data_IF_159854651937
#
_entry.id   IF_159854651937
#
_cell.length_a   1.000
_cell.length_b   1.000
_cell.length_c   1.000
_cell.angle_alpha   90.00
_cell.angle_beta   90.00
_cell.angle_gamma   90.00
#
_symmetry.space_group_name_H-M   'P 1'
#
loop_
_entity.id
_entity.type
_entity.pdbx_description
1 polymer ?
#
# COMPACT_ATOMS: atom_id res chain seq x y z
N UNK A 1 9.02 -20.35 -9.21
CA UNK A 1 9.59 -19.17 -9.11
C UNK A 1 10.92 -19.46 -10.28
N UNK A 2 10.97 -20.94 -10.25
CA UNK A 2 12.35 -21.22 -11.13
C UNK A 2 11.76 -20.84 -13.03
N UNK A 3 10.39 -21.41 -13.10
CA UNK A 3 9.85 -20.86 -14.51
C UNK A 3 9.47 -19.35 -14.70
N UNK A 4 9.63 -18.20 -13.83
CA UNK A 4 9.71 -17.02 -13.49
C UNK A 4 10.90 -16.71 -14.15
N UNK A 5 12.44 -17.09 -13.20
CA UNK A 5 13.77 -16.25 -13.04
C UNK A 5 13.43 -16.93 -14.51
N UNK A 6 13.98 -18.04 -15.07
CA UNK A 6 14.17 -18.21 -16.48
C UNK A 6 13.46 -17.23 -17.86
N UNK A 7 12.09 -17.43 -17.03
CA UNK A 7 11.14 -16.29 -18.67
C UNK A 7 10.91 -15.03 -18.29
N UNK A 8 11.77 -14.09 -17.63
CA UNK A 8 11.28 -13.37 -16.37
C UNK A 8 10.80 -12.18 -18.04
N UNK A 9 11.52 -11.86 -18.75
CA UNK A 9 11.28 -11.30 -20.11
C UNK A 9 10.06 -11.49 -20.61
N UNK A 10 9.79 -12.51 -21.00
CA UNK A 10 8.40 -12.73 -21.45
C UNK A 10 7.39 -12.93 -20.57
N UNK A 11 7.96 -13.06 -19.03
CA UNK A 11 6.33 -12.93 -18.35
C UNK A 11 6.51 -11.47 -17.41
N UNK A 12 7.26 -10.94 -17.24
CA UNK A 12 7.06 -9.84 -16.80
C UNK A 12 5.81 -8.83 -17.06
N UNK A 13 5.96 -8.29 -18.41
CA UNK A 13 4.72 -7.77 -18.96
C UNK A 13 3.79 -7.89 -18.53
N UNK A 14 3.07 -9.31 -18.52
CA UNK A 14 1.91 -10.18 -17.71
C UNK A 14 1.84 -9.78 -16.27
N UNK A 15 3.13 -10.54 -15.87
CA UNK A 15 2.58 -10.23 -14.19
C UNK A 15 2.85 -9.05 -13.54
N UNK A 16 3.28 -7.95 -14.39
CA UNK A 16 3.02 -6.43 -13.99
C UNK A 16 2.44 -5.71 -14.74
N UNK A 17 1.45 -6.11 -15.60
CA UNK A 17 0.59 -5.40 -16.24
C UNK A 17 0.87 -4.20 -16.59
N UNK A 18 1.79 -4.55 -17.69
CA UNK A 18 2.74 -3.56 -18.83
C UNK A 18 2.49 -3.81 -20.14
N UNK A 19 1.85 -5.20 -20.29
CA UNK A 19 2.17 -6.04 -21.68
C UNK A 19 0.76 -4.95 -22.51
N UNK A 20 0.11 -3.85 -22.82
CA UNK A 20 -0.97 -3.33 -23.02
C UNK A 20 -0.26 -1.36 -22.95
N UNK A 21 0.44 -1.12 -21.94
CA UNK A 21 0.99 0.24 -21.76
C UNK A 21 1.92 0.31 -22.24
N UNK A 22 3.03 -0.39 -22.57
CA UNK A 22 4.78 -0.28 -23.16
C UNK A 22 4.64 -0.58 -24.47
N UNK A 23 5.44 0.13 -25.01
CA UNK A 23 5.47 -0.46 -26.79
C UNK A 23 6.07 -1.05 -26.79
N UNK A 24 5.98 -2.50 -27.76
CA UNK A 24 6.31 -3.72 -28.14
C UNK A 24 7.97 -4.05 -27.54
N UNK A 25 8.45 -2.84 -28.68
CA UNK A 25 9.90 -2.98 -28.41
C UNK A 25 11.05 -2.28 -27.35
N UNK A 26 9.64 -1.78 -26.43
CA UNK A 26 10.59 -1.50 -25.13
C UNK A 26 10.16 -2.01 -24.25
N UNK A 27 9.18 -3.33 -24.05
CA UNK A 27 8.91 -4.43 -23.32
C UNK A 27 10.12 -5.04 -22.49
N UNK A 28 11.04 -5.41 -23.62
CA UNK A 28 12.08 -5.92 -22.47
C UNK A 28 13.01 -5.52 -22.04
N UNK A 29 13.59 -4.20 -22.31
CA UNK A 29 14.49 -3.30 -21.84
C UNK A 29 13.42 -2.94 -20.67
N UNK A 30 12.23 -2.45 -20.29
CA UNK A 30 11.31 -2.04 -19.34
C UNK A 30 11.32 -3.32 -18.69
N UNK A 31 11.25 -4.58 -18.51
CA UNK A 31 11.65 -5.76 -17.93
C UNK A 31 12.77 -6.10 -17.08
N UNK A 32 13.82 -5.98 -17.68
CA UNK A 32 15.40 -5.74 -17.79
C UNK A 32 15.58 -4.65 -16.59
N UNK A 33 15.01 -3.65 -16.93
CA UNK A 33 15.14 -2.36 -16.24
C UNK A 33 14.61 -2.48 -14.44
N UNK A 34 13.71 -3.47 -14.23
CA UNK A 34 12.66 -3.64 -12.90
C UNK A 34 13.37 -4.49 -12.35
N UNK A 35 13.92 -5.84 -13.01
CA UNK A 35 14.53 -6.84 -12.46
C UNK A 35 15.64 -6.19 -11.85
N UNK A 36 16.63 -5.49 -12.45
CA UNK A 36 17.99 -4.73 -12.05
C UNK A 36 17.81 -4.04 -10.94
N UNK A 37 17.10 -3.21 -11.00
CA UNK A 37 16.37 -2.34 -9.89
C UNK A 37 16.05 -3.07 -8.28
N UNK A 38 15.15 -4.31 -8.16
CA UNK A 38 15.09 -4.49 -7.23
C UNK A 38 16.01 -5.97 -6.90
N UNK A 39 16.33 -6.71 -7.74
CA UNK A 39 16.71 -7.61 -7.73
C UNK A 39 18.26 -7.74 -7.78
N UNK A 40 19.21 -6.60 -8.10
CA UNK A 40 20.42 -6.87 -8.76
C UNK A 40 20.81 -8.11 -9.70
N UNK A 41 19.84 -8.06 -10.52
CA UNK A 41 19.96 -9.34 -11.23
C UNK A 41 20.56 -11.16 -10.67
N UNK A 42 20.25 -11.03 -9.52
CA UNK A 42 19.82 -12.02 -8.67
C UNK A 42 18.70 -12.80 -8.75
N UNK A 43 18.89 -14.18 -8.75
CA UNK A 43 17.71 -15.36 -9.01
C UNK A 43 16.37 -15.28 -8.23
N UNK A 44 15.23 -15.19 -9.00
CA UNK A 44 14.16 -15.46 -8.63
C UNK A 44 14.06 -16.96 -7.85
N UNK A 45 14.20 -17.01 -6.66
CA UNK A 45 14.15 -18.39 -6.23
C UNK A 45 13.17 -18.25 -4.37
N UNK A 46 12.92 -19.87 -4.12
CA UNK A 46 12.16 -19.19 -2.84
C UNK A 46 13.04 -18.80 -1.88
N UNK A 47 14.38 -19.08 -2.23
CA UNK A 47 15.23 -18.72 -0.86
C UNK A 47 15.45 -17.04 -1.14
N UNK A 48 15.19 -16.44 -2.34
CA UNK A 48 15.03 -15.12 -2.49
C UNK A 48 14.17 -14.67 -2.98
N UNK A 49 12.86 -14.53 -2.40
CA UNK A 49 11.50 -14.22 -2.69
C UNK A 49 11.09 -12.60 -2.60
N UNK A 50 11.87 -12.15 -1.40
CA UNK A 50 11.45 -10.93 -0.86
C UNK A 50 11.66 -9.63 -1.69
N UNK A 51 12.48 -9.64 -2.71
CA UNK A 51 12.40 -8.47 -4.07
C UNK A 51 11.61 -8.78 -4.87
N UNK A 52 11.60 -10.10 -5.17
CA UNK A 52 10.50 -10.49 -6.11
C UNK A 52 8.64 -10.23 -5.58
N UNK A 53 8.71 -9.99 -4.23
CA UNK A 53 7.32 -9.88 -3.32
C UNK A 53 7.33 -7.84 -3.47
N UNK A 54 8.45 -7.51 -3.35
CA UNK A 54 8.70 -6.03 -3.78
C UNK A 54 8.60 -5.88 -4.84
N UNK A 55 9.04 -5.89 -5.88
CA UNK A 55 8.45 -5.71 -7.31
C UNK A 55 6.80 -5.85 -7.45
N UNK A 56 6.27 -6.49 -6.72
CA UNK A 56 4.74 -6.94 -6.74
C UNK A 56 3.77 -6.39 -6.40
N UNK A 57 5.08 -5.76 -4.77
CA UNK A 57 3.56 -5.27 -4.18
C UNK A 57 3.65 -3.46 -4.12
N UNK A 58 4.93 -3.06 -4.99
CA UNK A 58 5.27 -1.93 -5.48
C UNK A 58 4.07 -1.09 -6.58
N UNK A 59 4.20 -2.38 -7.63
CA UNK A 59 3.98 -2.29 -9.33
C UNK A 59 2.43 -2.38 -8.68
N UNK A 60 1.83 -3.02 -7.76
CA UNK A 60 0.05 -3.69 -8.04
C UNK A 60 -0.35 -2.66 -6.92
N UNK A 61 0.07 -2.48 -5.95
CA UNK A 61 -0.11 -1.28 -4.90
C UNK A 61 0.69 -0.38 -4.29
N UNK A 62 1.72 -0.30 -4.29
CA UNK A 62 2.10 1.27 -3.01
C UNK A 62 2.18 2.17 -4.04
N UNK A 63 2.38 1.90 -5.05
CA UNK A 63 2.92 3.22 -6.25
C UNK A 63 1.32 4.12 -6.87
N UNK A 64 0.36 2.97 -6.78
CA UNK A 64 -0.64 3.65 -6.81
C UNK A 64 -1.47 4.83 -5.87
N UNK A 65 -1.26 3.50 -4.75
CA UNK A 65 -2.04 4.30 -3.24
C UNK A 65 -1.57 5.31 -2.67
N UNK A 66 0.02 5.66 -3.32
CA UNK A 66 0.89 6.65 -2.92
C UNK A 66 0.43 7.91 -3.60
N UNK A 67 0.26 7.57 -5.07
CA UNK A 67 -0.41 8.96 -6.04
C UNK A 67 -1.68 8.84 -5.71
N UNK A 68 -2.75 8.03 -5.64
CA UNK A 68 -4.05 8.60 -5.53
C UNK A 68 -4.16 9.47 -4.16
N UNK A 69 -3.27 9.13 -3.37
CA UNK A 69 -3.56 9.73 -1.84
C UNK A 69 -3.37 11.27 -2.04
N UNK A 70 -1.77 11.12 -2.67
CA UNK A 70 -1.57 12.76 -2.47
C UNK A 70 -2.67 13.44 -3.77
N UNK A 71 -2.67 13.04 -4.48
CA UNK A 71 -3.77 13.45 -5.65
C UNK A 71 -5.15 13.80 -4.96
N UNK A 72 -5.64 13.22 -3.92
CA UNK A 72 -6.37 13.60 -3.66
C UNK A 72 -6.77 14.75 -2.43
N UNK A 73 -5.22 14.89 -1.90
CA UNK A 73 -5.22 15.54 -0.73
C UNK A 73 -4.61 17.20 -1.26
N UNK A 74 -4.59 17.15 -2.69
CA UNK A 74 -4.20 18.22 -3.70
C UNK A 74 -5.19 19.12 -3.88
N UNK A 75 -6.48 18.41 -3.44
CA UNK A 75 -7.95 18.92 -3.28
C UNK A 75 -7.94 20.03 -2.05
N UNK A 76 -6.83 19.87 -1.46
CA UNK A 76 -6.46 20.92 0.25
C UNK A 76 -8.01 20.66 0.68
N UNK A 77 -8.75 19.77 0.70
CA UNK A 77 -10.48 20.32 0.96
C UNK A 77 -10.44 20.30 2.90
N UNK A 78 -10.27 21.25 3.43
CA UNK A 78 -10.67 21.69 4.69
C UNK A 78 -11.70 20.55 5.30
N UNK A 79 -12.55 19.98 4.49
CA UNK A 79 -13.68 19.33 5.00
C UNK A 79 -13.42 17.84 4.74
N UNK A 80 -12.31 16.75 4.05
CA UNK A 80 -11.87 16.03 3.48
C UNK A 80 -10.48 15.75 3.23
N UNK A 81 -9.86 15.44 4.44
CA UNK A 81 -8.57 15.28 4.96
C UNK A 81 -8.34 13.70 4.11
N UNK A 82 -7.39 13.29 3.80
CA UNK A 82 -6.96 11.63 3.15
C UNK A 82 -5.96 11.26 4.30
N UNK A 83 -6.27 10.41 4.85
CA UNK A 83 -5.21 9.35 5.99
C UNK A 83 -4.97 8.23 5.15
N UNK A 84 -3.84 7.82 5.49
CA UNK A 84 -2.99 6.76 4.60
C UNK A 84 -2.56 6.24 6.06
N UNK A 85 -2.79 4.15 5.92
CA UNK A 85 -2.43 3.62 6.51
C UNK A 85 -1.39 2.44 6.04
N UNK A 86 -0.14 1.90 6.65
CA UNK A 86 0.44 0.54 6.07
C UNK A 86 0.01 -0.48 7.13
N UNK A 87 -0.83 -1.80 7.27
CA UNK A 87 -0.74 -2.46 7.82
C UNK A 87 0.41 -3.57 7.94
N UNK A 88 1.10 -3.65 8.90
CA UNK A 88 2.78 -4.35 9.66
C UNK A 88 2.38 -5.59 10.10
N UNK A 89 0.99 -6.07 10.67
CA UNK A 89 0.60 -6.67 11.38
C UNK A 89 0.44 -8.22 11.31
N UNK A 90 1.54 -9.30 11.47
CA UNK A 90 1.04 -10.71 10.59
C UNK A 90 0.93 -11.55 11.77
N UNK A 91 -0.41 -11.64 11.60
CA UNK A 91 -1.54 -12.68 11.99
C UNK A 91 -0.83 -14.30 11.61
N UNK A 92 -1.28 -15.28 12.45
CA UNK A 92 -0.90 -16.86 12.48
C UNK A 92 -1.39 -17.19 10.74
N UNK A 93 -2.47 -16.58 10.43
CA UNK A 93 -3.31 -16.98 8.80
C UNK A 93 -2.85 -15.96 8.40
N UNK A 94 -2.66 -15.75 7.16
CA UNK A 94 -2.82 -15.49 6.17
C UNK A 94 -3.51 -15.76 4.79
N UNK A 95 -3.73 -14.50 3.93
CA UNK A 95 -4.14 -14.89 2.68
C UNK A 95 -3.14 -15.94 1.71
N UNK A 96 -1.65 -15.38 2.06
CA UNK A 96 -0.65 -15.89 1.39
C UNK A 96 -0.52 -17.60 1.50
N UNK A 97 -1.05 -17.92 2.71
CA UNK A 97 -0.38 -19.41 2.89
C UNK A 97 -1.41 -20.41 2.49
N UNK A 98 -2.74 -19.74 1.67
CA UNK A 98 -3.53 -20.43 0.95
C UNK A 98 -3.27 -20.06 -0.97
N UNK A 99 -2.67 -19.17 -0.82
CA UNK A 99 -2.12 -18.96 -1.65
C UNK A 99 -1.13 -19.92 -2.40
N UNK A 100 0.01 -19.99 -1.73
CA UNK A 100 1.31 -20.52 -1.36
C UNK A 100 1.30 -21.61 -1.33
N UNK A 101 -0.14 -22.43 -0.79
CA UNK A 101 -0.05 -23.42 0.01
C UNK A 101 1.13 -24.05 0.92
N UNK A 102 1.52 -23.17 1.49
CA UNK A 102 2.84 -23.51 2.35
C UNK A 102 2.07 -22.55 3.71
N UNK A 103 2.98 -22.91 5.13
CA UNK A 103 2.71 -21.65 6.36
C UNK A 103 4.09 -21.26 6.01
N UNK A 104 4.88 -20.70 5.24
CA UNK A 104 5.53 -19.73 5.07
C UNK A 104 5.57 -18.64 5.35
N UNK A 105 6.45 -17.98 6.14
CA UNK A 105 6.01 -16.33 6.19
C UNK A 105 6.53 -15.68 5.28
N UNK A 106 5.87 -14.58 4.36
CA UNK A 106 5.63 -13.97 3.52
C UNK A 106 5.92 -12.89 3.81
N UNK A 107 5.70 -12.64 5.25
CA UNK A 107 4.96 -10.91 5.64
C UNK A 107 4.14 -10.72 5.63
N UNK A 108 2.96 -9.66 5.91
CA UNK A 108 1.66 -9.27 5.68
C UNK A 108 1.56 -9.59 4.16
N UNK A 109 0.22 -10.16 3.62
CA UNK A 109 -0.08 -10.09 2.70
C UNK A 109 -1.49 -9.64 2.49
N UNK A 110 -1.79 -8.93 0.56
CA UNK A 110 -2.96 -8.43 0.74
C UNK A 110 -4.11 -9.16 1.22
N UNK A 111 -4.97 -8.63 1.66
CA UNK A 111 -5.93 -8.40 2.46
C UNK A 111 -6.34 -9.03 3.91
N UNK A 112 -5.27 -9.24 4.06
CA UNK A 112 -5.01 -9.48 5.69
C UNK A 112 -5.64 -8.88 6.68
N UNK A 113 -5.47 -7.32 5.98
CA UNK A 113 -5.74 -6.14 7.03
C UNK A 113 -7.47 -6.04 6.99
N UNK A 114 -7.74 -6.65 6.01
CA UNK A 114 -9.57 -6.54 5.60
C UNK A 114 -10.09 -7.94 6.48
N UNK A 115 -8.99 -8.57 6.53
CA UNK A 115 -9.41 -9.74 7.49
C UNK A 115 -9.88 -9.72 8.87
N UNK A 116 -9.26 -8.67 9.35
CA UNK A 116 -8.73 -8.51 10.80
C UNK A 116 -10.62 -7.27 11.20
N UNK A 117 -11.06 -6.60 9.85
CA UNK A 117 -12.46 -5.75 9.92
C UNK A 117 -13.74 -6.45 9.68
N UNK A 118 -13.73 -7.48 8.45
CA UNK A 118 -14.64 -8.43 8.01
C UNK A 118 -14.68 -9.82 8.09
N UNK A 119 -13.55 -10.53 8.79
CA UNK A 119 -13.67 -11.64 9.35
C UNK A 119 -14.13 -12.88 8.28
N UNK A 120 -13.29 -13.03 6.89
CA UNK A 120 -13.77 -13.73 5.56
C UNK A 120 -13.04 -15.18 5.84
N UNK A 121 -11.96 -15.12 6.58
CA UNK A 121 -11.23 -16.14 7.02
C UNK A 121 -11.83 -16.85 8.51
N UNK A 122 -12.71 -18.13 8.10
CA UNK A 122 -13.15 -18.72 9.16
C UNK A 122 -12.13 -19.03 10.04
N UNK A 123 -11.12 -19.37 10.11
CA UNK A 123 -9.68 -20.33 11.00
C UNK A 123 -9.31 -18.86 11.75
N UNK A 124 -9.82 -17.71 11.29
CA UNK A 124 -9.41 -16.69 12.58
C UNK A 124 -10.04 -16.78 13.41
N UNK A 125 -11.93 -16.48 13.14
CA UNK A 125 -12.47 -16.59 14.16
C UNK A 125 -12.57 -17.60 15.14
N UNK A 126 -12.20 -19.16 14.63
CA UNK A 126 -12.73 -20.06 15.77
C UNK A 126 -11.48 -20.41 16.51
N UNK A 127 -10.10 -19.77 16.81
CA UNK A 127 -9.17 -19.81 17.76
C UNK A 127 -8.14 -18.42 17.60
N UNK A 128 -8.49 -17.31 17.79
CA UNK A 128 -8.05 -16.31 17.95
C UNK A 128 -7.13 -16.67 19.05
N UNK A 129 -5.71 -15.73 19.00
CA UNK A 129 -4.94 -15.41 19.95
C UNK A 129 -4.95 -14.01 20.66
N UNK A 130 -4.40 -13.40 22.24
CA UNK A 130 -4.76 -12.10 22.87
C UNK A 130 -4.34 -11.39 21.34
N UNK A 131 -3.30 -11.42 20.75
CA UNK A 131 -3.23 -10.65 19.99
C UNK A 131 -3.94 -10.23 18.91
N UNK A 132 -4.65 -11.30 18.62
CA UNK A 132 -4.97 -10.89 17.25
C UNK A 132 -6.82 -10.49 17.43
N UNK A 133 -6.97 -10.83 18.56
CA UNK A 133 -8.43 -9.92 19.47
C UNK A 133 -7.92 -9.01 19.32
N UNK A 134 -7.30 -8.28 20.30
CA UNK A 134 -6.76 -7.10 20.29
C UNK A 134 -6.84 -6.48 18.59
N UNK A 135 -6.29 -6.59 17.67
CA UNK A 135 -6.15 -6.75 16.47
C UNK A 135 -7.54 -6.60 15.74
N UNK A 136 -8.36 -7.52 15.76
CA UNK A 136 -9.76 -7.13 15.47
C UNK A 136 -10.67 -5.96 16.09
N UNK A 137 -10.20 -5.81 17.40
CA UNK A 137 -10.66 -4.76 18.00
C UNK A 137 -10.37 -3.43 17.71
N UNK A 138 -9.29 -3.19 17.80
CA UNK A 138 -8.53 -2.11 16.87
C UNK A 138 -8.83 -2.10 15.46
N UNK A 139 -8.43 -2.18 14.41
CA UNK A 139 -9.11 -2.55 13.28
C UNK A 139 -10.63 -1.93 13.26
N UNK A 140 -11.48 -2.54 13.97
CA UNK A 140 -12.61 -3.15 13.80
C UNK A 140 -12.88 -0.76 14.29
N UNK A 141 -12.62 -1.07 15.59
CA UNK A 141 -13.02 -0.13 16.25
C UNK A 141 -12.33 1.49 14.90
N UNK A 142 -11.14 1.20 14.10
CA UNK A 142 -10.57 2.46 13.43
C UNK A 142 -11.53 2.30 12.56
N UNK A 143 -12.01 1.38 11.62
CA UNK A 143 -12.77 1.74 10.47
C UNK A 143 -14.16 2.04 10.48
N UNK A 144 -15.02 1.78 12.22
CA UNK A 144 -16.65 2.09 12.16
C UNK A 144 -16.37 3.48 12.50
N UNK A 145 -14.91 3.97 13.86
CA UNK A 145 -15.30 5.14 14.09
C UNK A 145 -14.73 6.20 12.59
N UNK A 146 -13.65 5.75 12.33
CA UNK A 146 -13.75 6.25 10.47
C UNK A 146 -14.94 6.51 9.85
N UNK A 147 -15.62 5.47 9.79
CA UNK A 147 -16.68 5.82 9.03
C UNK A 147 -18.39 6.34 9.56
N UNK A 148 -17.84 6.59 10.94
CA UNK A 148 -18.89 6.99 11.56
C UNK A 148 -18.91 8.68 11.40
N UNK A 149 -17.44 9.57 11.43
CA UNK A 149 -17.24 10.73 11.96
C UNK A 149 -15.83 11.33 10.73
N UNK A 150 -15.64 10.37 9.66
CA UNK A 150 -14.51 10.92 8.76
C UNK A 150 -13.30 11.15 9.60
N UNK A 151 -13.19 10.76 10.77
CA UNK A 151 -11.93 11.08 11.46
C UNK A 151 -11.28 9.52 12.24
N UNK A 152 -10.25 9.71 12.43
CA UNK A 152 -9.17 7.98 12.94
C UNK A 152 -9.63 8.10 14.23
N UNK A 153 -9.53 7.22 15.02
CA UNK A 153 -9.87 6.80 16.39
C UNK A 153 -8.59 7.26 17.16
N UNK A 154 -7.32 7.15 16.63
CA UNK A 154 -6.27 6.91 16.83
C UNK A 154 -5.35 8.38 17.10
N UNK A 155 -4.26 8.63 17.90
CA UNK A 155 -3.10 10.00 18.07
C UNK A 155 -4.25 10.94 17.39
N UNK A 156 -3.19 12.15 16.98
CA UNK A 156 -2.75 12.81 16.07
C UNK A 156 -2.45 12.33 14.61
N UNK A 157 -3.80 11.60 14.16
CA UNK A 157 -2.86 11.60 12.76
C UNK A 157 -3.32 12.40 11.86
N UNK A 158 -1.79 12.49 11.30
CA UNK A 158 -1.81 13.58 10.64
C UNK A 158 -2.17 13.18 8.98
N UNK A 159 -2.56 13.67 8.38
CA UNK A 159 -3.59 13.58 7.14
C UNK A 159 -2.26 13.86 5.71
N UNK A 160 -2.28 12.98 4.81
CA UNK A 160 -1.59 13.04 3.55
C UNK A 160 -1.28 14.26 3.23
N UNK A 161 -0.08 14.97 2.63
CA UNK A 161 0.20 16.13 1.93
C UNK A 161 0.53 15.82 0.44
N UNK A 162 0.13 17.31 -0.23
CA UNK A 162 0.44 16.84 -2.09
C UNK A 162 2.53 16.93 -1.86
N UNK A 163 3.03 17.33 -0.86
CA UNK A 163 4.57 17.41 -1.30
C UNK A 163 5.38 16.31 -0.25
N UNK A 164 4.57 15.73 1.20
CA UNK A 164 5.00 15.32 1.95
C UNK A 164 4.14 14.26 2.35
N UNK A 165 4.74 12.80 2.44
CA UNK A 165 3.65 11.33 2.70
C UNK A 165 3.59 11.40 4.03
N UNK A 166 2.56 11.21 4.59
CA UNK A 166 2.19 11.08 6.14
C UNK A 166 1.14 9.74 6.35
N UNK A 167 2.08 8.39 6.97
CA UNK A 167 1.07 7.45 7.13
C UNK A 167 1.24 7.14 8.83
N UNK A 168 0.33 6.30 9.17
CA UNK A 168 0.73 5.46 10.34
C UNK A 168 0.84 3.67 9.98
N UNK A 169 1.50 4.09 10.30
CA UNK A 169 2.44 2.16 10.53
C UNK A 169 1.67 1.44 11.55
N UNK A 170 1.43 0.36 11.45
CA UNK A 170 0.03 -0.67 12.18
C UNK A 170 1.23 -1.90 12.52
N UNK A 171 1.32 -1.78 13.29
CA UNK A 171 2.98 -3.00 13.63
C UNK A 171 1.87 -4.02 14.95
N UNK A 172 1.12 -3.66 15.37
CA UNK A 172 0.12 -4.44 16.34
C UNK A 172 -0.96 -3.27 17.05
N UNK A 173 -1.96 -3.77 17.57
CA UNK A 173 -2.88 -2.75 18.25
C UNK A 173 -2.50 -2.07 19.48
N UNK A 174 -1.14 -2.04 20.35
CA UNK A 174 -0.50 -1.80 21.21
C UNK A 174 0.60 -0.56 20.61
N UNK A 175 1.28 -1.05 18.74
CA UNK A 175 2.53 -0.33 18.70
C UNK A 175 2.48 -0.35 17.35
N UNK A 176 1.73 1.18 17.05
CA UNK A 176 1.68 1.77 16.06
C UNK A 176 2.79 3.38 15.71
N UNK A 177 2.44 3.82 14.99
CA UNK A 177 3.78 5.03 14.93
C UNK A 177 3.47 5.79 13.61
N UNK A 178 3.33 7.35 13.49
CA UNK A 178 3.09 7.87 12.33
C UNK A 178 4.77 8.02 12.25
N UNK A 179 4.51 7.73 10.37
CA UNK A 179 5.54 8.37 9.27
C UNK A 179 5.58 9.61 8.96
N UNK A 180 6.35 10.32 8.90
CA UNK A 180 6.49 11.88 8.36
C UNK A 180 7.57 12.11 7.77
N UNK A 181 6.73 12.98 6.57
CA UNK A 181 7.70 13.39 5.36
C UNK A 181 8.27 12.51 4.80
N UNK A 182 7.47 10.88 4.53
CA UNK A 182 8.15 10.08 3.44
C UNK A 182 8.48 10.89 2.50
N UNK A 183 9.19 10.36 1.74
CA UNK A 183 9.45 11.45 0.50
C UNK A 183 8.70 10.48 -0.92
N UNK A 184 8.80 9.05 -0.57
CA UNK A 184 7.77 8.00 -1.45
C UNK A 184 7.62 6.76 -0.86
N UNK A 185 6.67 5.85 -0.87
CA UNK A 185 6.66 4.67 -1.10
C UNK A 185 6.98 3.75 -2.04
N UNK A 186 7.26 2.44 -2.32
CA UNK A 186 6.82 1.49 -3.15
C UNK A 186 8.23 1.95 -4.36
N UNK A 187 9.35 2.94 -4.07
CA UNK A 187 10.03 3.08 -5.01
C UNK A 187 9.03 4.55 -6.29
N UNK A 188 8.24 4.81 -5.93
CA UNK A 188 7.45 5.55 -7.06
C UNK A 188 7.82 6.40 -8.09
N UNK A 189 9.27 7.05 -7.95
CA UNK A 189 9.63 8.24 -9.02
C UNK A 189 10.40 6.82 -9.80
N UNK A 190 10.89 5.51 -9.16
CA UNK A 190 11.57 4.85 -10.34
C UNK A 190 10.23 4.07 -11.30
N UNK A 191 9.23 3.88 -10.58
CA UNK A 191 8.12 3.16 -11.45
C UNK A 191 7.58 4.79 -12.75
N UNK A 192 7.75 6.07 -12.03
CA UNK A 192 7.31 7.00 -13.53
C UNK A 192 8.20 7.20 -14.66
N UNK A 193 9.72 6.66 -13.67
CA UNK A 193 10.54 6.89 -14.94
C UNK A 193 10.68 6.10 -16.17
N UNK A 194 9.73 4.50 -16.39
CA UNK A 194 9.07 3.84 -17.32
C UNK A 194 7.97 4.65 -18.06
N UNK A 195 8.50 3.66 -19.30
CA UNK A 195 7.57 4.69 -20.65
C UNK A 195 5.94 3.98 -20.61
N UNK A 196 5.38 3.98 -19.51
CA UNK A 196 4.44 3.16 -19.23
C UNK A 196 3.34 4.34 -19.88
N UNK A 197 2.28 3.86 -20.39
CA UNK A 197 1.01 4.55 -21.10
C UNK A 197 -0.31 3.96 -20.58
N UNK A 198 -0.43 4.31 -19.39
CA UNK A 198 -1.78 3.94 -19.23
C UNK A 198 -2.57 5.03 -19.02
N UNK A 199 -2.43 6.39 -19.17
CA UNK A 199 -3.79 7.62 -18.84
C UNK A 199 -4.46 7.15 -20.37
N UNK A 200 -3.62 6.72 -21.40
CA UNK A 200 -4.19 6.93 -22.94
C UNK A 200 -5.29 5.65 -23.30
N UNK A 201 -4.66 4.58 -22.32
CA UNK A 201 -5.75 3.32 -22.60
C UNK A 201 -7.19 3.80 -22.20
N UNK A 202 -7.14 4.33 -20.57
CA UNK A 202 -8.02 5.11 -20.12
C UNK A 202 -8.95 6.01 -21.14
N UNK A 203 -8.42 7.06 -21.09
CA UNK A 203 -9.46 8.04 -22.30
C UNK A 203 -9.74 7.60 -23.14
N UNK A 204 -9.18 6.62 -24.27
CA UNK A 204 -9.82 6.11 -25.14
C UNK A 204 -10.65 5.14 -25.25
N UNK A 205 -10.97 4.58 -23.81
CA UNK A 205 -12.20 3.78 -23.06
C UNK A 205 -13.24 4.59 -22.39
N UNK A 206 -12.87 5.33 -22.07
CA UNK A 206 -14.02 6.08 -21.35
C UNK A 206 -13.52 7.66 -21.62
N UNK A 207 -14.01 8.51 -22.95
CA UNK A 207 -13.68 10.04 -22.82
C UNK A 207 -14.17 10.64 -21.78
N UNK A 208 -13.82 11.62 -21.04
CA UNK A 208 -14.11 12.17 -20.15
C UNK A 208 -14.66 13.51 -20.45
N UNK A 209 -15.46 13.77 -20.01
CA UNK A 209 -16.29 14.78 -20.62
C UNK A 209 -16.11 16.03 -19.48
N UNK A 210 -16.31 17.52 -20.00
CA UNK A 210 -15.23 18.18 -19.04
C UNK A 210 -15.99 18.62 -17.77
N UNK A 211 -15.33 18.13 -16.78
CA UNK A 211 -15.80 18.01 -15.13
C UNK A 211 -15.72 19.72 -14.95
N UNK A 212 -17.01 20.40 -14.74
CA UNK A 212 -17.02 21.75 -14.62
C UNK A 212 -16.42 22.58 -13.13
N UNK A 213 -15.88 22.78 -13.61
CA UNK A 213 -14.46 23.51 -12.15
C UNK A 213 -15.14 24.64 -11.53
N UNK A 214 -16.77 24.58 -10.82
CA UNK A 214 -17.34 25.88 -10.55
C UNK A 214 -17.74 24.87 -9.02
N UNK A 215 -16.64 24.73 -8.28
CA UNK A 215 -17.23 24.40 -6.50
C UNK A 215 -16.24 25.60 -5.46
N UNK A 216 -17.30 26.62 -5.00
CA UNK A 216 -16.03 27.53 -4.08
C UNK A 216 -15.49 26.78 -2.86
N UNK A 217 -14.78 25.95 -3.38
CA UNK A 217 -13.87 24.83 -2.16
C UNK A 217 -12.91 25.92 -1.32
N UNK A 218 -12.81 25.04 0.29
CA UNK A 218 -12.25 26.34 1.01
C UNK A 218 -11.01 25.04 0.97
N UNK A 219 -9.63 25.99 0.84
CA UNK A 219 -8.09 25.50 0.67
C UNK A 219 -7.43 25.68 1.84
N UNK A 220 -6.81 24.26 2.71
CA UNK A 220 -5.41 24.15 3.95
C UNK A 220 -4.94 25.14 3.34
N UNK A 221 -4.16 25.99 4.38
CA UNK A 221 -2.52 26.19 3.94
C UNK A 221 -1.50 25.19 4.29
N UNK A 222 -0.52 24.92 4.06
CA UNK A 222 0.59 24.11 4.08
C UNK A 222 1.06 24.06 5.87
N UNK A 223 0.82 24.96 6.37
CA UNK A 223 1.12 25.10 7.89
C UNK A 223 -0.09 24.37 8.94
N UNK A 224 -0.86 24.08 8.67
CA UNK A 224 -1.61 23.15 9.24
C UNK A 224 -1.63 22.28 8.88
N UNK A 225 -1.06 21.18 8.24
CA UNK A 225 -0.32 19.72 8.10
C UNK A 225 1.60 19.38 8.43
N UNK A 226 1.81 20.16 9.42
CA UNK A 226 3.26 19.67 10.00
C UNK A 226 2.78 18.82 10.95
N UNK A 227 2.91 17.59 10.05
CA UNK A 227 3.35 16.32 10.64
C UNK A 227 3.99 15.97 11.90
N UNK A 228 3.41 15.26 13.06
CA UNK A 228 4.66 15.13 14.56
C UNK A 228 4.78 13.58 14.84
N UNK A 229 5.64 12.90 14.19
CA UNK A 229 6.04 11.77 14.06
C UNK A 229 5.77 10.93 16.06
N UNK A 230 4.48 10.05 16.34
CA UNK A 230 4.81 9.73 17.63
C UNK A 230 4.43 8.13 17.29
N UNK A 231 5.10 7.57 18.76
CA UNK A 231 5.07 5.74 18.56
C UNK A 231 4.33 5.33 20.10
N UNK A 232 2.75 4.58 19.73
CA UNK A 232 2.27 4.10 21.08
C UNK A 232 3.08 3.22 21.94
N UNK A 233 4.19 2.93 21.60
CA UNK A 233 4.55 1.32 22.33
C UNK A 233 4.69 1.32 23.57
N UNK A 234 3.72 0.38 24.26
CA UNK A 234 3.23 0.20 25.55
C UNK A 234 4.75 -0.02 26.07
N UNK A 235 5.67 0.07 27.04
CA UNK A 235 6.29 -0.95 27.44
C UNK A 235 5.57 -1.68 28.96
N UNK A 236 5.89 -2.77 28.62
CA UNK A 236 5.71 -3.30 29.20
C UNK A 236 6.53 -3.74 30.95
N UNK A 237 6.62 -2.87 32.07
CA UNK A 237 6.98 -2.65 32.94
C UNK A 237 6.64 -3.55 33.89
N UNK A 238 7.39 -4.85 33.61
CA UNK A 238 7.02 -6.03 34.88
C UNK A 238 7.30 -5.42 36.31
N UNK A 239 6.73 -5.29 37.22
CA UNK A 239 6.74 -5.45 38.62
C UNK A 239 7.23 -6.60 39.17
#
# INVERSE_FOLDING_TARGET
MKTIDENWIKLAPHILDFNFTVAENLKQEVAAKIRYQYMNNTPISRANHKPFIQIISDRMFNVDAERSSRFHSELKLKSHPVYFYEFNFRGRYSLSDAFSRSFTNYGVAHADDTNYVLQFNPEVLLNTTVEEQNMLNFMGTLWTTFARTGKPSIGPWTPVSPNSFNYLRIESAHAYSMKCNVPEIGSRSFWDSLPFDEKNIWTARYPIKDLDKSDGLNYISDSEYECKEFSSVQTNRTL
#
